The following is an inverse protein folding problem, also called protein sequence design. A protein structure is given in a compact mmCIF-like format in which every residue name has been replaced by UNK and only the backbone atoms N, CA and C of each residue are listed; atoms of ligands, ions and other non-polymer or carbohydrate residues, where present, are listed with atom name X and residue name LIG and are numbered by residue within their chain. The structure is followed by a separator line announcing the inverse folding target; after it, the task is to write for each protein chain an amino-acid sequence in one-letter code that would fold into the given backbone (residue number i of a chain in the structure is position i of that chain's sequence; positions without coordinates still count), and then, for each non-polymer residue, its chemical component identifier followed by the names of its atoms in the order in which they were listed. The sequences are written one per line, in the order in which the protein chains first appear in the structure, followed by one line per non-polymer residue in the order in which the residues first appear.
data_IF_871717224075
#
_entry.id   IF_871717224075
#
_cell.length_a   1.000
_cell.length_b   1.000
_cell.length_c   1.000
_cell.angle_alpha   90.00
_cell.angle_beta   90.00
_cell.angle_gamma   90.00
#
_symmetry.space_group_name_H-M   'P 1'
#
loop_
_entity.id
_entity.type
_entity.pdbx_description
1 polymer ?
#
# COMPACT_ATOMS: atom_id res chain seq x y z
N UNK A 1 14.35 -3.44 -6.11
CA UNK A 1 13.46 -3.86 -5.39
C UNK A 1 11.85 -2.88 -5.98
N UNK A 2 11.40 -3.73 -6.75
CA UNK A 2 9.73 -2.91 -6.51
C UNK A 2 9.06 -3.70 -5.46
N UNK A 3 8.39 -2.55 -4.44
CA UNK A 3 7.15 -2.73 -3.66
C UNK A 3 5.97 -1.77 -3.97
N UNK A 4 4.67 -2.73 -3.77
CA UNK A 4 3.39 -2.11 -3.92
C UNK A 4 2.88 -2.31 -2.49
N UNK A 5 2.24 -1.14 -2.57
CA UNK A 5 1.40 -0.68 -1.17
C UNK A 5 0.15 0.03 -1.33
N UNK A 6 -0.55 -0.81 -0.96
CA UNK A 6 -1.90 -1.20 -0.88
C UNK A 6 -2.98 -0.56 -0.25
N UNK A 7 -4.10 -1.14 -0.27
CA UNK A 7 -5.22 -0.69 1.12
C UNK A 7 -6.23 0.37 0.86
N UNK A 8 -7.01 0.52 1.57
CA UNK A 8 -8.18 1.19 1.26
C UNK A 8 -7.90 2.81 1.80
N UNK A 9 -9.10 3.40 1.30
CA UNK A 9 -8.55 5.34 1.79
C UNK A 9 -8.56 5.24 2.99
N UNK A 10 -7.57 6.26 3.39
CA UNK A 10 -7.53 6.89 4.77
C UNK A 10 -6.51 6.07 5.41
N UNK A 11 -6.46 4.78 5.29
CA UNK A 11 -5.58 4.13 5.77
C UNK A 11 -4.04 4.48 6.52
N UNK A 12 -3.79 5.33 5.99
CA UNK A 12 -2.36 5.84 6.36
C UNK A 12 -1.21 5.36 5.18
N UNK A 13 -1.26 4.69 3.81
CA UNK A 13 -0.04 4.90 3.21
C UNK A 13 0.70 5.44 2.91
N UNK A 14 0.37 6.84 2.38
CA UNK A 14 1.18 7.54 2.17
C UNK A 14 2.11 8.40 3.13
N UNK A 15 1.11 8.04 3.92
CA UNK A 15 1.74 9.18 5.83
C UNK A 15 3.06 7.92 5.57
N UNK A 16 3.50 6.56 5.91
CA UNK A 16 4.17 6.09 6.13
C UNK A 16 5.26 5.91 5.01
N UNK A 17 4.86 6.07 3.95
CA UNK A 17 5.96 6.10 2.85
C UNK A 17 6.70 7.78 3.14
N UNK A 18 6.34 8.59 3.00
CA UNK A 18 7.06 9.44 3.49
C UNK A 18 7.60 9.41 4.82
N UNK A 19 7.02 8.62 5.63
CA UNK A 19 7.63 8.51 6.90
C UNK A 19 9.30 8.10 6.75
N UNK A 20 9.38 7.29 5.47
CA UNK A 20 10.44 6.13 5.61
C UNK A 20 11.13 6.97 4.22
N UNK A 21 10.63 7.91 3.70
CA UNK A 21 11.57 8.56 2.70
C UNK A 21 12.02 9.61 3.50
N UNK A 22 11.11 11.01 4.01
CA UNK A 22 12.03 11.74 4.20
C UNK A 22 12.27 12.23 6.34
N UNK A 23 11.83 10.77 7.03
CA UNK A 23 11.73 11.36 8.47
C UNK A 23 10.79 11.79 9.18
N UNK A 24 10.01 12.03 8.78
CA UNK A 24 9.12 12.58 9.04
C UNK A 24 7.51 12.38 8.58
N UNK A 25 6.59 13.00 9.43
CA UNK A 25 5.52 12.62 9.56
C UNK A 25 4.58 14.21 8.13
N UNK A 26 4.55 14.21 7.26
CA UNK A 26 3.63 15.00 6.37
C UNK A 26 2.43 14.98 6.75
N UNK A 27 1.41 16.09 6.08
CA UNK A 27 -0.01 16.26 6.21
C UNK A 27 -0.15 15.65 4.32
N UNK A 28 -1.25 14.74 4.64
CA UNK A 28 -1.46 14.29 3.00
C UNK A 28 -2.73 14.17 2.68
N UNK A 29 -3.12 14.64 1.87
CA UNK A 29 -4.34 14.86 1.00
C UNK A 29 -4.49 13.26 0.66
N UNK A 30 -5.96 13.17 0.24
CA UNK A 30 -5.90 11.75 -0.66
C UNK A 30 -5.69 11.46 -1.56
N UNK A 31 -4.60 10.67 -2.04
CA UNK A 31 -4.03 10.53 -3.20
C UNK A 31 -4.94 10.51 -4.33
N UNK A 32 -4.44 10.92 -5.44
CA UNK A 32 -5.69 10.45 -6.64
C UNK A 32 -4.23 9.88 -7.24
N UNK A 33 -4.92 8.42 -8.22
CA UNK A 33 -3.80 7.72 -8.57
C UNK A 33 -3.06 7.42 -7.87
N UNK A 34 -1.16 7.45 -7.89
CA UNK A 34 -0.74 6.86 -7.33
C UNK A 34 0.95 8.15 -7.08
N UNK A 35 1.55 7.42 -5.78
CA UNK A 35 2.98 8.08 -5.72
C UNK A 35 4.11 7.24 -5.84
N UNK A 36 4.72 7.77 -6.89
CA UNK A 36 6.35 6.37 -6.47
C UNK A 36 7.82 7.18 -5.93
N UNK A 37 8.45 6.47 -4.69
CA UNK A 37 9.06 7.09 -4.63
C UNK A 37 10.34 6.01 -4.34
N UNK A 38 11.41 6.25 -4.33
CA UNK A 38 12.55 5.39 -3.62
C UNK A 38 13.15 5.91 -2.54
N UNK A 39 12.86 4.48 -1.72
CA UNK A 39 13.18 4.77 -0.28
C UNK A 39 14.52 3.92 0.25
N UNK A 40 15.30 3.79 0.99
CA UNK A 40 16.54 3.16 1.15
C UNK A 40 16.25 3.35 2.91
N UNK A 41 16.79 2.07 2.92
CA UNK A 41 16.44 1.50 4.12
C UNK A 41 17.80 0.42 4.54
N UNK A 42 18.65 -0.03 5.57
CA UNK A 42 19.89 -0.32 6.08
C UNK A 42 20.11 -0.99 4.49
N UNK A 43 21.30 -0.05 4.20
CA UNK A 43 21.61 -0.12 2.44
C UNK A 43 21.18 -0.85 1.26
N UNK A 44 19.64 -0.91 1.41
CA UNK A 44 18.96 -1.21 0.46
C UNK A 44 18.16 -0.53 0.22
N UNK A 45 17.97 -0.15 -1.08
CA UNK A 45 16.85 0.66 -1.93
C UNK A 45 15.71 0.04 -2.47
N UNK A 46 14.69 0.40 -2.35
CA UNK A 46 13.64 -0.04 -2.84
C UNK A 46 12.42 0.99 -3.30
N UNK A 47 11.66 0.80 -4.40
CA UNK A 47 10.84 1.61 -5.22
C UNK A 47 9.70 1.34 -4.91
N UNK A 48 8.60 2.32 -3.99
CA UNK A 48 7.32 1.99 -3.61
C UNK A 48 6.91 2.47 -4.38
N UNK A 49 5.87 1.96 -5.10
CA UNK A 49 4.69 2.38 -5.16
C UNK A 49 3.36 2.75 -4.61
N UNK A 50 2.67 2.93 -3.85
CA UNK A 50 1.72 4.06 -3.16
C UNK A 50 0.48 4.40 -3.94
N UNK A 51 -0.11 3.42 -3.60
CA UNK A 51 -1.68 3.53 -5.16
C UNK A 51 -2.62 3.96 -3.60
N UNK A 52 -3.44 4.96 -4.40
CA UNK A 52 -5.11 5.70 -4.12
C UNK A 52 -5.61 4.65 -3.69
N UNK A 53 -6.58 4.31 -2.69
CA UNK A 53 -7.33 3.83 -1.89
C UNK A 53 -8.91 3.87 -2.22
N UNK A 54 -9.17 4.63 -2.57
CA UNK A 54 -10.61 5.16 -2.74
C UNK A 54 -11.33 4.48 -4.13
N UNK A 55 -12.62 3.47 -3.86
CA UNK A 55 -13.04 2.81 -4.13
C UNK A 55 -13.22 2.91 -6.02
N UNK A 56 -13.32 3.80 -6.56
CA UNK A 56 -12.99 4.56 -7.53
C UNK A 56 -12.11 4.13 -8.83
N UNK A 57 -10.90 4.29 -7.76
CA UNK A 57 -9.57 4.08 -8.44
C UNK A 57 -9.05 2.70 -8.02
N UNK A 58 -9.53 1.97 -7.13
CA UNK A 58 -9.04 0.54 -6.65
C UNK A 58 -8.60 -0.41 -7.94
N UNK A 59 -9.44 -0.25 -9.22
CA UNK A 59 -9.50 -1.24 -10.43
C UNK A 59 -8.44 -0.91 -10.91
N UNK A 60 -7.33 0.39 -10.66
CA UNK A 60 -6.35 0.68 -11.33
C UNK A 60 -4.90 -0.34 -10.20
N UNK A 61 -4.97 -0.72 -9.74
CA UNK A 61 -3.90 -1.75 -8.54
C UNK A 61 -3.32 -2.46 -9.53
N UNK A 62 -4.58 -3.56 -10.42
CA UNK A 62 -4.08 -4.66 -11.19
C UNK A 62 -3.21 -4.63 -12.41
N UNK A 63 -2.85 -2.84 -12.62
CA UNK A 63 -1.97 -2.50 -13.98
C UNK A 63 -0.64 -2.55 -12.97
N UNK A 64 -0.27 -2.55 -11.70
CA UNK A 64 1.20 -2.46 -11.13
C UNK A 64 1.23 -4.07 -10.76
N UNK A 65 0.51 -5.20 -10.61
CA UNK A 65 1.07 -6.06 -10.03
C UNK A 65 2.38 -6.69 -10.81
N UNK A 66 2.11 -6.37 -12.15
CA UNK A 66 3.86 -6.85 -12.81
C UNK A 66 4.81 -7.02 -12.15
N UNK A 67 5.88 -7.24 -12.02
CA UNK A 67 7.07 -7.64 -11.67
C UNK A 67 6.99 -6.85 -10.13
N UNK A 68 5.95 -6.93 -9.30
CA UNK A 68 6.05 -6.82 -7.84
C UNK A 68 6.65 -7.89 -7.38
N UNK A 69 7.92 -7.66 -6.47
CA UNK A 69 8.22 -8.65 -5.73
C UNK A 69 7.99 -8.58 -3.97
N UNK A 70 7.28 -7.77 -3.53
CA UNK A 70 6.91 -7.37 -2.31
C UNK A 70 5.62 -6.53 -1.98
N UNK A 71 4.75 -7.36 -1.49
CA UNK A 71 3.32 -6.26 -1.14
C UNK A 71 3.17 -5.80 0.14
N UNK A 72 2.92 -4.36 0.83
CA UNK A 72 2.28 -3.80 1.56
C UNK A 72 0.87 -3.81 1.74
N UNK A 73 0.42 -4.62 2.37
CA UNK A 73 -1.43 -4.10 2.72
C UNK A 73 -1.51 -3.25 3.82
N UNK A 74 -1.86 -2.35 3.84
CA UNK A 74 -1.94 -1.34 5.03
C UNK A 74 -3.56 -1.61 5.23
N UNK A 75 -3.72 -1.56 6.96
CA UNK A 75 -4.78 -1.83 7.82
C UNK A 75 -5.14 -1.09 8.22
N UNK A 76 -5.95 0.05 8.56
CA UNK A 76 -6.60 1.21 9.89
C UNK A 76 -7.32 0.13 11.06
N UNK A 77 -6.41 -0.39 12.12
CA UNK A 77 -6.95 -1.12 13.23
C UNK A 77 -7.47 -0.50 13.69
N UNK A 78 -8.06 0.84 13.84
CA UNK A 78 -9.61 0.92 14.45
C UNK A 78 -10.90 1.11 13.67
N UNK A 79 -10.18 1.09 12.48
CA UNK A 79 -11.51 0.34 11.51
C UNK A 79 -12.49 -0.72 11.21
N UNK A 80 -13.12 -1.09 12.19
CA UNK A 80 -13.56 -2.04 12.55
C UNK A 80 -14.86 -2.35 11.03
N UNK A 81 -15.47 -1.47 11.29
CA UNK A 81 -16.65 -1.54 9.76
C UNK A 81 -16.14 -1.45 8.50
N UNK A 82 -15.16 -1.38 8.17
CA UNK A 82 -14.20 -1.31 6.51
C UNK A 82 -13.06 -2.86 6.64
N UNK A 83 -13.44 -3.26 7.95
CA UNK A 83 -12.06 -4.10 8.06
C UNK A 83 -12.52 -5.84 6.98
N UNK A 84 -13.69 -5.95 7.05
CA UNK A 84 -14.28 -6.83 5.82
C UNK A 84 -14.03 -6.53 4.50
N UNK A 85 -13.69 -5.71 4.00
CA UNK A 85 -13.69 -4.46 2.57
C UNK A 85 -12.38 -4.80 2.54
N UNK A 86 -11.36 -4.54 3.66
CA UNK A 86 -10.25 -5.08 3.44
C UNK A 86 -9.96 -6.46 2.84
N UNK A 87 -10.56 -7.22 3.83
CA UNK A 87 -10.36 -8.79 3.64
C UNK A 87 -10.10 -9.13 2.24
N UNK A 88 -12.36 -8.92 1.92
CA UNK A 88 -11.87 -8.82 0.27
C UNK A 88 -10.86 -8.85 -0.66
N UNK A 89 -10.91 -7.03 -0.41
CA UNK A 89 -9.74 -6.70 -1.25
C UNK A 89 -8.49 -7.43 -1.28
N UNK A 90 -7.74 -7.64 -0.24
CA UNK A 90 -6.76 -8.25 0.08
C UNK A 90 -6.53 -9.73 -0.74
N UNK A 91 -7.78 -10.43 -0.47
CA UNK A 91 -8.20 -11.71 -0.68
C UNK A 91 -8.20 -12.33 -2.68
N UNK A 92 -8.99 -10.68 -2.92
CA UNK A 92 -9.09 -10.67 -4.26
C UNK A 92 -7.41 -10.59 -4.91
N UNK A 93 -6.47 -9.45 -4.09
CA UNK A 93 -5.17 -9.85 -4.76
C UNK A 93 -4.14 -10.83 -4.81
N UNK A 94 -4.73 -11.77 -3.95
CA UNK A 94 -4.16 -12.74 -3.46
C UNK A 94 -4.40 -13.42 -4.00
N UNK A 95 -5.05 -14.02 -4.53
CA UNK A 95 -5.71 -14.87 -6.38
C UNK A 95 -5.09 -14.41 -7.36
N UNK A 96 -4.11 -13.26 -7.50
CA UNK A 96 -4.10 -13.14 -8.84
C UNK A 96 -2.55 -13.75 -9.06
N UNK A 97 -2.62 -14.54 -10.31
CA UNK A 97 -1.07 -14.85 -10.52
C UNK A 97 0.36 -13.86 -10.71
N UNK A 98 0.51 -12.40 -11.10
CA UNK A 98 1.22 -12.11 -11.38
C UNK A 98 1.76 -11.68 -9.71
N UNK A 99 0.85 -11.87 -8.82
CA UNK A 99 1.75 -11.27 -7.26
C UNK A 99 1.73 -13.02 -6.59
N UNK A 100 2.03 -13.88 -7.06
CA UNK A 100 2.31 -15.39 -6.57
C UNK A 100 3.37 -15.24 -5.57
N UNK A 101 4.61 -15.00 -6.41
CA UNK A 101 5.96 -15.30 -5.69
C UNK A 101 6.21 -13.80 -4.58
N UNK A 102 5.16 -12.76 -4.60
CA UNK A 102 5.21 -11.66 -3.96
C UNK A 102 4.73 -11.86 -2.67
N UNK A 103 6.43 -11.20 -1.65
CA UNK A 103 6.51 -11.50 -0.52
C UNK A 103 5.10 -10.41 0.01
N UNK A 104 4.12 -10.70 1.34
CA UNK A 104 2.90 -9.97 1.78
C UNK A 104 3.79 -9.98 2.72
N UNK A 105 3.61 -8.18 3.53
CA UNK A 105 3.46 -7.16 4.57
C UNK A 105 2.21 -6.83 4.72
N UNK A 106 1.41 -7.54 5.84
CA UNK A 106 0.69 -6.65 6.53
C UNK A 106 0.89 -5.76 7.47
N UNK A 107 0.28 -5.20 7.45
CA UNK A 107 0.65 -3.50 8.12
C UNK A 107 -0.98 -3.40 8.71
N UNK A 108 -0.68 -3.54 10.28
CA UNK A 108 -1.94 -2.86 10.98
C UNK A 108 -1.69 -1.83 11.96
N UNK A 109 -2.00 -0.81 11.49
CA UNK A 109 -1.60 1.05 11.98
C UNK A 109 -2.71 1.62 12.99
N UNK A 110 -2.89 1.70 14.08
CA UNK A 110 -3.91 2.95 14.20
C UNK A 110 -3.48 3.82 13.65
N UNK A 111 -4.01 4.33 12.47
CA UNK A 111 -3.90 5.77 12.30
C UNK A 111 -4.62 7.11 13.44
N UNK A 112 -3.89 8.27 13.57
CA UNK A 112 -4.34 9.17 14.50
C UNK A 112 -6.14 9.30 14.22
#
# INVERSE_FOLDING_TARGET
MCVLMVGLDAVGKTTILYKLKLGEIVTTIPTLGFNVETVEYKNISFTVWDMGGQDKIRPLWHHFFQNTQGLIFMVDSKDRERVNEAREELMRMLAEDALRDAVLLRVCSPMP
#
